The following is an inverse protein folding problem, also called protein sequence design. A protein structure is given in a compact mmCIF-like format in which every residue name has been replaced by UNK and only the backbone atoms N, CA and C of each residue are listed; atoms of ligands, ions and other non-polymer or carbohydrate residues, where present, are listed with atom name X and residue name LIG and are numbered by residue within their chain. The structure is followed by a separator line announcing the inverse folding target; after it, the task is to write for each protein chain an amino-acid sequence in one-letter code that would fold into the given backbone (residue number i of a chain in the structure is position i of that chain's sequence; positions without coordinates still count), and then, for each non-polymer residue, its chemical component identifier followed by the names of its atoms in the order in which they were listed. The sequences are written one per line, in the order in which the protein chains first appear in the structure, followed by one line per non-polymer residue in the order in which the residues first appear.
data_IF_354499235866
#
_entry.id   IF_354499235866
#
_cell.length_a   1.000
_cell.length_b   1.000
_cell.length_c   1.000
_cell.angle_alpha   90.00
_cell.angle_beta   90.00
_cell.angle_gamma   90.00
#
_symmetry.space_group_name_H-M   'P 1'
#
loop_
_entity.id
_entity.type
_entity.pdbx_description
1 polymer ?
#
# COMPACT_ATOMS: atom_id res chain seq x y z
N UNK A 1 -3.99 -8.10 15.36
CA UNK A 1 -4.09 -7.87 13.65
C UNK A 1 -4.60 -8.67 12.77
N UNK A 2 -4.77 -10.16 12.54
CA UNK A 2 -5.21 -10.89 12.11
C UNK A 2 -6.80 -11.36 12.01
N UNK A 3 -7.33 -11.47 13.42
CA UNK A 3 -8.69 -10.72 13.38
C UNK A 3 -9.45 -9.67 12.60
N UNK A 4 -8.68 -8.52 13.11
CA UNK A 4 -9.39 -7.12 11.98
C UNK A 4 -9.31 -6.94 10.76
N UNK A 5 -7.97 -8.16 10.59
CA UNK A 5 -7.88 -8.21 8.74
C UNK A 5 -8.76 -8.98 8.33
N UNK A 6 -9.00 -9.93 8.75
CA UNK A 6 -10.51 -11.04 9.14
C UNK A 6 -11.49 -10.39 9.02
N UNK A 7 -12.10 -9.49 10.06
CA UNK A 7 -13.28 -8.65 10.43
C UNK A 7 -13.30 -7.91 8.77
N UNK A 8 -12.61 -7.29 8.20
CA UNK A 8 -12.37 -6.49 7.10
C UNK A 8 -12.90 -7.77 6.13
N UNK A 9 -12.07 -8.67 5.91
CA UNK A 9 -12.75 -9.29 4.47
C UNK A 9 -14.14 -10.11 5.07
N UNK A 10 -14.57 -10.21 6.00
CA UNK A 10 -15.89 -10.53 6.31
C UNK A 10 -16.86 -10.11 6.34
N UNK A 11 -16.89 -8.80 6.51
CA UNK A 11 -17.68 -7.47 6.17
C UNK A 11 -18.02 -7.86 4.54
N UNK A 12 -16.61 -8.08 4.12
CA UNK A 12 -17.09 -7.50 2.23
C UNK A 12 -17.46 -8.98 1.61
N UNK A 13 -17.53 -10.20 2.59
CA UNK A 13 -17.55 -11.54 1.79
C UNK A 13 -18.84 -12.57 2.54
N UNK A 14 -19.13 -11.78 3.85
CA UNK A 14 -19.88 -12.83 5.12
C UNK A 14 -19.24 -13.28 6.07
N UNK A 15 -19.45 -13.81 7.04
CA UNK A 15 -19.18 -14.36 7.94
C UNK A 15 -18.67 -15.47 7.77
N UNK A 16 -18.60 -16.37 6.80
CA UNK A 16 -17.92 -17.81 6.91
C UNK A 16 -16.72 -17.30 5.95
N UNK A 17 -16.35 -16.06 5.58
CA UNK A 17 -14.99 -15.99 4.79
C UNK A 17 -13.63 -16.21 6.06
N UNK A 18 -13.13 -16.78 5.83
CA UNK A 18 -11.86 -17.20 6.38
C UNK A 18 -10.59 -16.70 5.63
N UNK A 19 -9.43 -15.85 5.87
CA UNK A 19 -7.92 -15.57 5.63
C UNK A 19 -7.70 -17.21 6.01
N UNK A 20 -6.83 -17.76 5.12
CA UNK A 20 -6.10 -18.82 5.39
C UNK A 20 -5.27 -18.80 6.92
N UNK A 21 -5.39 -20.19 7.52
CA UNK A 21 -5.26 -20.90 9.08
C UNK A 21 -4.45 -19.47 9.59
N UNK A 22 -4.97 -18.73 10.47
CA UNK A 22 -4.26 -17.66 11.29
C UNK A 22 -3.00 -18.19 12.27
N UNK A 23 -2.16 -18.98 11.61
CA UNK A 23 -1.08 -18.55 12.63
C UNK A 23 -0.68 -17.50 13.34
N UNK A 24 -1.04 -17.43 14.20
CA UNK A 24 -0.86 -15.97 15.22
C UNK A 24 0.64 -15.47 15.40
N UNK A 25 0.71 -15.02 13.92
CA UNK A 25 2.13 -14.39 13.62
C UNK A 25 1.53 -12.93 14.19
N UNK A 26 1.60 -12.81 15.31
CA UNK A 26 2.20 -11.49 15.97
C UNK A 26 2.90 -10.51 15.29
N UNK A 27 2.47 -9.09 14.66
CA UNK A 27 3.50 -8.57 14.07
C UNK A 27 4.36 -8.12 15.43
N UNK A 28 5.71 -8.91 15.88
CA UNK A 28 6.22 -8.48 16.81
C UNK A 28 6.71 -6.96 16.75
N UNK A 29 6.49 -6.55 18.65
CA UNK A 29 6.33 -5.48 19.15
C UNK A 29 8.10 -4.57 18.87
N UNK A 30 8.99 -5.33 18.31
CA UNK A 30 10.30 -5.14 17.94
C UNK A 30 10.39 -4.46 16.53
N UNK A 31 8.99 -4.85 15.58
CA UNK A 31 9.38 -3.95 14.66
C UNK A 31 9.23 -2.30 14.56
N UNK A 32 8.87 -1.52 16.32
CA UNK A 32 8.62 -0.24 16.68
C UNK A 32 10.44 0.57 16.74
N UNK A 33 11.05 0.57 15.74
CA UNK A 33 12.40 0.65 16.23
C UNK A 33 12.56 1.66 15.62
N UNK A 34 13.74 2.86 16.14
CA UNK A 34 13.96 4.10 16.30
C UNK A 34 14.36 4.15 14.87
N UNK A 35 13.12 4.37 13.47
CA UNK A 35 13.15 4.39 12.09
C UNK A 35 12.86 6.44 12.53
N UNK A 36 13.94 6.97 11.89
CA UNK A 36 13.85 8.54 11.76
C UNK A 36 12.39 8.61 11.28
N UNK A 37 12.05 7.75 10.22
CA UNK A 37 10.96 8.27 9.26
C UNK A 37 9.63 8.04 10.30
N UNK A 38 8.99 8.63 11.36
CA UNK A 38 7.95 8.39 11.69
C UNK A 38 7.18 7.91 11.09
N UNK A 39 6.71 8.08 9.76
CA UNK A 39 5.92 7.71 8.58
C UNK A 39 6.03 5.98 8.88
N UNK A 40 7.69 5.12 8.67
CA UNK A 40 7.69 4.16 8.70
C UNK A 40 7.09 3.19 9.65
N UNK A 41 7.52 3.91 10.83
CA UNK A 41 6.99 3.72 12.32
C UNK A 41 5.50 2.91 12.17
N UNK A 42 4.84 4.10 12.37
CA UNK A 42 3.55 3.93 11.92
C UNK A 42 2.90 3.07 11.00
N UNK A 43 3.59 2.82 9.90
CA UNK A 43 3.09 1.89 8.65
C UNK A 43 3.31 0.61 9.40
N UNK A 44 4.29 0.31 10.05
CA UNK A 44 4.80 -0.88 10.71
C UNK A 44 3.56 -1.13 11.74
N UNK A 45 3.72 -0.05 12.76
CA UNK A 45 2.81 -0.65 14.11
C UNK A 45 1.47 -2.11 13.80
N UNK A 46 1.48 -2.17 15.06
CA UNK A 46 0.46 -3.74 14.85
C UNK A 46 -0.86 -3.12 15.49
N UNK A 47 -0.99 -1.65 15.63
CA UNK A 47 -1.99 -1.08 15.88
C UNK A 47 -3.11 -1.45 14.55
N UNK A 48 -3.05 -1.20 13.38
CA UNK A 48 -3.44 -1.29 12.41
C UNK A 48 -3.39 -2.40 11.51
N UNK A 49 -4.10 -3.44 10.95
CA UNK A 49 -4.06 -4.19 10.17
C UNK A 49 -3.86 -3.38 8.63
N UNK A 50 -4.57 -2.92 8.55
CA UNK A 50 -4.33 -1.94 6.90
C UNK A 50 -4.38 -1.07 7.22
N UNK A 51 -3.50 -0.64 6.19
CA UNK A 51 -2.45 0.65 6.27
C UNK A 51 -2.46 1.24 4.55
N UNK A 52 -3.37 2.65 4.40
CA UNK A 52 -2.94 3.42 3.74
C UNK A 52 -2.35 4.39 3.44
N UNK A 53 -1.11 4.27 2.76
CA UNK A 53 -0.13 4.74 2.29
C UNK A 53 -0.64 5.79 0.64
N UNK A 54 -0.79 7.18 1.27
CA UNK A 54 -1.45 7.79 0.13
C UNK A 54 -0.86 8.79 -0.45
N UNK A 55 -0.37 8.65 -1.61
CA UNK A 55 0.92 9.17 -2.34
C UNK A 55 -0.25 10.70 -3.00
N UNK A 56 0.71 11.55 -3.13
CA UNK A 56 -0.32 13.09 -3.60
C UNK A 56 1.10 14.03 -3.89
N UNK A 57 0.78 14.60 -4.77
CA UNK A 57 1.80 15.39 -5.39
C UNK A 57 1.30 17.27 -5.14
N UNK A 58 2.98 17.83 -4.96
CA UNK A 58 2.83 19.01 -3.70
C UNK A 58 2.67 19.92 -5.11
N UNK A 59 1.48 20.87 -4.94
CA UNK A 59 1.15 22.18 -6.42
C UNK A 59 0.88 21.39 -7.87
N UNK A 60 0.55 22.77 -8.21
CA UNK A 60 0.13 22.58 -9.52
C UNK A 60 1.99 22.67 -10.77
N UNK A 61 2.59 23.46 -9.99
CA UNK A 61 3.78 23.30 -10.96
C UNK A 61 4.79 21.90 -11.96
N UNK A 62 4.15 20.66 -10.80
CA UNK A 62 4.34 19.22 -11.39
C UNK A 62 3.89 18.84 -12.51
N UNK A 63 2.65 18.97 -12.72
CA UNK A 63 1.61 19.68 -14.02
C UNK A 63 2.74 19.71 -15.36
N UNK A 64 3.70 20.01 -15.78
CA UNK A 64 3.85 20.48 -16.57
C UNK A 64 4.47 19.38 -17.75
N UNK A 65 5.17 18.35 -17.02
CA UNK A 65 5.33 16.96 -17.54
C UNK A 65 4.64 15.75 -16.72
N UNK A 66 3.61 14.89 -17.26
CA UNK A 66 2.77 13.92 -16.90
C UNK A 66 3.74 13.24 -16.75
N UNK A 67 4.88 12.56 -17.83
CA UNK A 67 5.67 11.43 -17.56
C UNK A 67 6.49 11.64 -16.77
N UNK A 68 6.96 12.59 -16.11
CA UNK A 68 8.10 13.01 -15.03
C UNK A 68 7.34 13.03 -13.86
N UNK A 69 6.11 13.46 -13.41
CA UNK A 69 5.20 12.83 -12.34
C UNK A 69 5.36 11.33 -12.50
N UNK A 70 4.69 11.02 -13.27
CA UNK A 70 4.47 9.20 -12.85
C UNK A 70 5.52 8.56 -12.71
N UNK A 71 6.90 9.18 -13.09
CA UNK A 71 7.95 8.51 -12.33
C UNK A 71 8.57 8.89 -11.29
N UNK A 72 8.13 9.96 -10.58
CA UNK A 72 8.51 10.71 -8.87
C UNK A 72 7.37 9.82 -7.99
N UNK A 73 6.36 9.10 -8.61
CA UNK A 73 5.46 8.36 -7.99
C UNK A 73 5.69 6.87 -8.17
N UNK A 74 6.12 6.22 -9.25
CA UNK A 74 6.79 5.03 -9.17
C UNK A 74 8.22 5.25 -8.55
N UNK A 75 9.07 6.05 -8.54
CA UNK A 75 10.42 5.69 -7.23
C UNK A 75 10.22 5.93 -6.12
N UNK A 76 8.77 7.02 -5.77
CA UNK A 76 8.74 6.89 -4.45
C UNK A 76 7.90 5.54 -3.60
N UNK A 77 7.47 5.14 -4.73
CA UNK A 77 6.76 3.77 -4.08
C UNK A 77 8.02 3.24 -3.48
N UNK A 78 8.90 3.20 -4.70
CA UNK A 78 10.21 2.27 -4.33
C UNK A 78 10.75 2.27 -3.44
N UNK A 79 11.16 3.74 -2.94
CA UNK A 79 11.47 4.37 -1.62
C UNK A 79 10.87 3.76 -0.30
N UNK A 80 9.25 3.84 -0.67
CA UNK A 80 8.85 3.49 0.67
C UNK A 80 8.96 2.22 0.79
N UNK A 81 9.03 1.15 -0.03
CA UNK A 81 8.92 -0.18 -0.28
C UNK A 81 10.31 -0.66 0.22
N UNK A 82 11.08 0.04 0.22
CA UNK A 82 12.37 -0.02 0.54
C UNK A 82 12.86 0.60 1.72
N UNK A 83 12.47 1.31 2.41
CA UNK A 83 12.75 1.54 3.64
C UNK A 83 11.83 0.79 4.51
N UNK A 84 10.12 0.03 4.27
CA UNK A 84 9.61 -0.87 5.14
C UNK A 84 10.68 -2.46 5.00
N UNK A 85 11.22 -2.38 3.55
CA UNK A 85 11.62 -4.09 3.92
C UNK A 85 13.49 -3.78 4.90
N UNK A 86 13.88 -2.51 4.29
CA UNK A 86 15.07 -1.96 5.22
C UNK A 86 14.89 -2.35 6.97
N UNK A 87 13.21 -1.96 7.58
CA UNK A 87 12.80 -1.63 8.84
C UNK A 87 12.57 -3.07 9.11
N UNK A 88 12.18 -3.93 8.32
CA UNK A 88 11.59 -5.34 8.70
C UNK A 88 13.14 -6.31 8.87
N UNK A 89 13.94 -5.96 8.25
CA UNK A 89 15.53 -6.59 8.15
C UNK A 89 16.18 -6.20 8.90
N UNK A 90 16.32 -5.22 9.89
CA UNK A 90 16.87 -4.44 10.58
C UNK A 90 16.73 -5.04 12.15
N UNK A 91 15.67 -5.92 12.23
CA UNK A 91 14.92 -6.46 13.53
C UNK A 91 15.84 -7.76 13.76
N UNK A 92 16.80 -7.49 14.96
CA UNK A 92 16.99 -8.31 15.49
C UNK A 92 16.15 -9.81 16.03
N UNK A 93 15.44 -10.43 14.84
CA UNK A 93 14.86 -11.44 15.53
C UNK A 93 15.16 -12.74 14.97
N UNK A 94 14.30 -13.81 15.80
CA UNK A 94 15.13 -15.36 15.41
C UNK A 94 13.91 -15.92 14.03
N UNK A 95 13.03 -15.47 14.06
CA UNK A 95 12.08 -15.36 12.52
C UNK A 95 11.72 -14.12 11.92
N UNK A 96 11.95 -13.55 11.16
CA UNK A 96 11.40 -12.16 10.61
C UNK A 96 9.72 -12.70 9.87
N UNK A 97 9.33 -11.63 9.75
CA UNK A 97 8.30 -11.85 8.78
C UNK A 97 8.10 -12.20 7.11
N UNK A 98 7.10 -12.99 7.18
CA UNK A 98 7.43 -13.07 5.70
C UNK A 98 7.13 -11.53 4.86
N UNK A 99 7.43 -11.16 3.74
CA UNK A 99 6.84 -10.59 2.91
C UNK A 99 6.68 -10.10 1.45
N UNK A 100 5.25 -9.95 0.98
CA UNK A 100 4.95 -10.46 -0.07
C UNK A 100 5.21 -8.41 -0.65
N UNK A 101 5.61 -8.49 -1.68
CA UNK A 101 5.26 -7.05 -2.46
C UNK A 101 4.69 -7.17 -3.70
N UNK A 102 3.42 -6.87 -3.72
CA UNK A 102 2.54 -7.01 -5.19
C UNK A 102 2.21 -5.80 -6.33
N UNK A 103 2.30 -5.75 -7.55
CA UNK A 103 2.04 -4.82 -8.04
C UNK A 103 1.43 -5.15 -9.97
N UNK A 104 0.40 -4.60 -10.19
CA UNK A 104 -0.08 -4.82 -11.21
C UNK A 104 1.12 -4.15 -12.83
N UNK A 105 1.99 -3.28 -12.46
CA UNK A 105 2.59 -2.82 -13.04
C UNK A 105 3.97 -3.39 -13.43
N UNK A 106 4.36 -3.70 -14.80
CA UNK A 106 5.90 -4.69 -15.04
C UNK A 106 7.11 -3.85 -14.63
N UNK A 107 6.71 -2.41 -14.57
CA UNK A 107 7.58 -1.49 -14.63
C UNK A 107 8.06 -1.41 -13.11
N UNK A 108 6.92 -1.34 -12.31
CA UNK A 108 7.20 -0.87 -10.77
C UNK A 108 7.96 -2.09 -10.64
N UNK A 109 7.54 -3.39 -10.51
CA UNK A 109 8.13 -4.63 -10.62
C UNK A 109 9.32 -4.66 -10.49
N UNK A 110 10.18 -4.11 -11.81
CA UNK A 110 11.53 -4.19 -12.44
C UNK A 110 12.45 -3.01 -11.32
N UNK A 111 11.71 -1.91 -11.08
CA UNK A 111 11.99 -0.67 -9.97
C UNK A 111 12.45 -1.39 -8.99
N UNK A 112 11.52 -2.00 -8.30
CA UNK A 112 11.67 -2.57 -6.61
C UNK A 112 12.26 -3.88 -6.88
N UNK A 113 12.28 -4.85 -7.99
CA UNK A 113 13.68 -5.90 -7.57
C UNK A 113 14.95 -5.09 -8.14
N UNK A 114 15.28 -4.09 -8.58
CA UNK A 114 16.75 -3.99 -9.38
C UNK A 114 17.21 -2.78 -8.07
N UNK A 115 15.95 -2.18 -7.15
CA UNK A 115 16.22 -1.47 -5.64
C UNK A 115 16.73 -2.40 -4.77
N UNK A 116 15.95 -3.26 -4.76
CA UNK A 116 16.12 -4.53 -3.72
C UNK A 116 17.22 -5.82 -3.40
N UNK A 117 17.71 -5.69 -4.65
CA UNK A 117 18.54 -6.24 -4.97
C UNK A 117 20.47 -6.04 -4.63
N UNK A 118 20.22 -4.91 -3.64
CA UNK A 118 21.15 -4.27 -3.18
C UNK A 118 21.38 -5.08 -1.53
N UNK A 119 20.39 -5.41 -0.99
CA UNK A 119 20.30 -5.95 0.02
C UNK A 119 20.16 -7.14 0.28
N UNK A 120 21.66 -8.30 1.12
CA UNK A 120 21.65 -9.67 1.18
C UNK A 120 20.94 -9.92 2.47
N UNK A 121 19.55 -10.20 1.89
CA UNK A 121 18.62 -11.25 3.13
C UNK A 121 17.17 -12.22 2.21
N UNK A 122 16.90 -13.52 2.68
CA UNK A 122 16.41 -14.21 1.86
C UNK A 122 14.66 -13.73 1.76
N UNK A 123 13.98 -13.51 2.71
CA UNK A 123 12.36 -14.09 2.71
C UNK A 123 11.50 -13.00 1.97
N UNK A 124 11.95 -12.33 1.03
CA UNK A 124 11.06 -11.19 0.03
C UNK A 124 10.63 -12.23 -1.15
N UNK A 125 9.33 -11.82 -1.46
CA UNK A 125 8.78 -12.20 -2.71
C UNK A 125 8.14 -10.97 -3.51
N UNK A 126 8.32 -10.70 -5.09
CA UNK A 126 7.97 -9.96 -5.95
C UNK A 126 7.34 -9.89 -6.61
N UNK A 127 5.81 -9.87 -6.89
CA UNK A 127 4.68 -10.97 -7.89
C UNK A 127 4.25 -9.71 -8.07
N UNK A 128 3.49 -10.41 -9.47
CA UNK A 128 2.25 -9.68 -10.21
C UNK A 128 1.12 -10.11 -9.73
N UNK A 129 0.14 -9.30 -9.89
CA UNK A 129 -1.23 -9.21 -9.77
C UNK A 129 -2.43 -10.35 -9.88
N UNK A 130 -2.13 -10.95 -11.37
CA UNK A 130 -2.88 -12.11 -11.50
C UNK A 130 -2.73 -13.43 -11.84
N UNK A 131 -1.80 -14.05 -12.22
CA UNK A 131 -1.71 -14.95 -12.91
C UNK A 131 -0.38 -15.97 -11.83
N UNK A 132 0.64 -15.25 -10.93
CA UNK A 132 1.47 -15.80 -10.26
C UNK A 132 1.30 -15.46 -8.57
N UNK A 133 0.26 -15.69 -8.00
CA UNK A 133 -0.30 -15.62 -7.24
C UNK A 133 -1.41 -16.67 -6.02
N UNK A 134 -1.41 -17.77 -6.97
CA UNK A 134 -2.51 -18.71 -6.77
C UNK A 134 -1.10 -19.98 -6.10
N UNK A 135 -2.34 -19.63 -4.11
CA UNK A 135 -1.24 -20.31 -3.12
C UNK A 135 -0.19 -19.59 -2.82
N UNK A 136 0.05 -18.10 -3.10
CA UNK A 136 1.26 -17.64 -2.65
C UNK A 136 0.27 -16.63 -1.22
N UNK A 137 0.77 -16.91 0.16
CA UNK A 137 0.53 -15.75 1.47
C UNK A 137 1.78 -15.59 1.91
N UNK A 138 1.98 -14.08 2.56
CA UNK A 138 2.74 -13.87 3.47
C UNK A 138 2.24 -13.01 4.74
N UNK A 139 2.98 -12.88 5.67
CA UNK A 139 2.58 -12.02 6.98
C UNK A 139 2.53 -10.80 6.50
N UNK A 140 3.02 -9.86 6.03
CA UNK A 140 3.08 -8.94 5.42
C UNK A 140 3.10 -8.52 4.28
N UNK A 141 1.73 -8.25 3.90
CA UNK A 141 2.22 -7.62 1.89
C UNK A 141 2.00 -6.13 1.81
N UNK A 142 2.51 -5.60 1.32
CA UNK A 142 2.86 -4.79 0.17
C UNK A 142 2.17 -4.49 -0.82
N UNK A 143 0.90 -3.74 -1.62
CA UNK A 143 0.58 -3.37 -2.63
C UNK A 143 1.05 -1.95 -3.35
N UNK A 144 1.76 -1.92 -4.33
CA UNK A 144 1.86 -0.85 -5.14
C UNK A 144 1.24 -0.50 -6.42
N UNK A 145 -0.14 0.16 -5.72
CA UNK A 145 -0.92 0.57 -6.88
C UNK A 145 -1.13 2.30 -6.96
N UNK A 146 0.36 3.16 -6.96
CA UNK A 146 0.31 4.07 -7.00
C UNK A 146 -0.02 4.99 -8.33
N UNK A 147 -0.68 4.43 -9.07
CA UNK A 147 -0.97 5.34 -10.11
C UNK A 147 -1.38 6.10 -10.07
N UNK A 148 -0.71 7.64 -11.16
CA UNK A 148 -1.25 9.01 -11.10
C UNK A 148 -1.32 9.42 -11.93
N UNK A 149 -1.40 8.96 -13.38
CA UNK A 149 -1.96 9.54 -14.53
C UNK A 149 -3.03 8.26 -15.44
N UNK A 150 -4.06 8.48 -15.17
CA UNK A 150 -5.81 7.74 -16.06
C UNK A 150 -6.18 7.88 -17.03
N UNK A 151 -5.24 8.97 -17.76
CA UNK A 151 -6.33 9.75 -19.35
C UNK A 151 -6.64 8.08 -19.84
N UNK A 152 -6.31 6.89 -19.75
CA UNK A 152 -6.70 5.98 -20.68
C UNK A 152 -7.64 5.29 -20.44
N UNK A 153 -8.56 4.98 -21.06
CA UNK A 153 -9.84 4.09 -20.84
C UNK A 153 -9.64 2.47 -20.10
N UNK A 154 -8.86 1.95 -20.72
CA UNK A 154 -7.82 0.57 -21.04
C UNK A 154 -6.72 0.63 -19.72
N UNK A 155 -6.18 1.72 -19.07
CA UNK A 155 -5.66 1.69 -18.04
C UNK A 155 -6.53 2.20 -16.60
N UNK A 156 -7.85 2.84 -16.81
CA UNK A 156 -8.26 3.02 -15.59
C UNK A 156 -9.21 1.41 -15.52
N UNK A 157 -9.77 0.76 -16.97
CA UNK A 157 -10.22 -0.83 -16.33
C UNK A 157 -9.04 -1.92 -15.84
N UNK A 158 -8.32 -1.41 -16.38
CA UNK A 158 -7.00 -2.64 -15.91
C UNK A 158 -6.89 -2.15 -13.89
N UNK A 159 -6.60 -0.80 -13.87
CA UNK A 159 -6.37 -0.49 -12.23
C UNK A 159 -7.51 -0.43 -11.48
N UNK A 160 -8.67 -0.42 -11.83
CA UNK A 160 -9.68 -0.74 -10.67
C UNK A 160 -10.28 -1.90 -11.21
N UNK A 161 -9.76 -2.82 -11.67
CA UNK A 161 -10.39 -4.39 -11.74
C UNK A 161 -10.44 -4.80 -10.29
N UNK A 162 -11.25 -5.19 -9.93
CA UNK A 162 -11.95 -5.36 -8.08
C UNK A 162 -10.93 -6.74 -7.81
N UNK A 163 -10.78 -7.89 -8.50
CA UNK A 163 -10.00 -9.04 -8.39
C UNK A 163 -8.37 -8.37 -8.43
N UNK A 164 -7.87 -7.88 -9.00
CA UNK A 164 -6.86 -7.46 -8.46
C UNK A 164 -6.60 -7.05 -6.79
N UNK A 165 -7.35 -6.04 -6.52
CA UNK A 165 -7.13 -5.94 -5.45
C UNK A 165 -7.47 -7.05 -4.06
N UNK A 166 -8.83 -7.60 -4.88
CA UNK A 166 -8.95 -8.62 -3.69
C UNK A 166 -7.72 -9.38 -3.31
N UNK A 167 -7.09 -10.35 -4.79
CA UNK A 167 -6.19 -11.24 -5.09
C UNK A 167 -4.96 -10.71 -3.93
N UNK A 168 -4.81 -9.53 -4.24
CA UNK A 168 -3.53 -8.72 -3.71
C UNK A 168 -3.52 -8.43 -1.89
N UNK A 169 -5.06 -7.90 -1.71
CA UNK A 169 -5.04 -7.51 -0.08
C UNK A 169 -5.37 -9.25 0.86
N UNK A 170 -5.41 -10.12 -0.02
CA UNK A 170 -6.08 -10.77 1.13
C UNK A 170 -5.47 -12.05 1.31
N UNK A 171 -3.66 -11.95 0.47
CA UNK A 171 -2.61 -12.35 0.41
C UNK A 171 -1.83 -11.90 2.16
N UNK A 172 -2.43 -11.17 2.32
CA UNK A 172 -1.80 -11.08 3.81
C UNK A 172 -2.07 -11.91 5.39
N UNK A 173 -1.41 -12.48 6.03
CA UNK A 173 -1.54 -12.88 6.99
C UNK A 173 -1.98 -12.02 8.43
N UNK A 174 -1.50 -10.80 8.28
CA UNK A 174 -1.46 -9.90 9.52
C UNK A 174 -1.53 -8.89 8.89
N UNK A 175 -0.89 -8.00 8.07
CA UNK A 175 -0.77 -6.77 7.44
C UNK A 175 -0.88 -6.48 6.17
N UNK A 176 -1.91 -5.43 5.87
CA UNK A 176 -1.84 -5.20 4.29
C UNK A 176 -1.01 -3.48 4.33
N UNK A 177 -0.65 -3.22 3.54
CA UNK A 177 0.21 -2.17 3.26
C UNK A 177 -0.04 -1.43 1.89
N UNK A 178 -0.72 -0.48 1.97
CA UNK A 178 -2.00 -0.43 0.73
C UNK A 178 -0.83 1.34 -0.21
N UNK A 179 -0.13 0.78 -0.70
CA UNK A 179 0.48 2.03 -1.41
C UNK A 179 -0.38 2.73 -2.50
N UNK A 180 -1.10 4.09 -2.78
CA UNK A 180 -2.05 4.33 -3.76
C UNK A 180 -1.75 6.02 -4.01
N UNK A 181 -2.72 6.40 -4.93
CA UNK A 181 -3.06 7.88 -4.78
C UNK A 181 -4.04 8.28 -4.73
N UNK A 182 -4.20 9.56 -4.26
CA UNK A 182 -5.07 10.84 -3.93
C UNK A 182 -6.42 10.52 -5.35
N UNK A 183 -5.76 10.20 -6.56
CA UNK A 183 -6.43 10.26 -7.86
C UNK A 183 -6.49 8.50 -8.21
N UNK A 184 -6.32 7.16 -7.13
CA UNK A 184 -7.17 6.58 -7.33
C UNK A 184 -8.53 6.38 -5.97
N UNK A 185 -7.98 6.55 -5.36
CA UNK A 185 -9.02 6.91 -3.81
C UNK A 185 -10.33 7.83 -4.33
N UNK A 186 -9.95 9.13 -4.66
CA UNK A 186 -10.68 9.81 -5.12
C UNK A 186 -10.88 10.45 -6.60
N UNK A 187 -11.34 9.24 -7.50
CA UNK A 187 -11.25 9.82 -9.10
C UNK A 187 -12.29 10.87 -9.59
N UNK A 188 -11.84 11.89 -10.02
CA UNK A 188 -12.73 13.26 -10.43
C UNK A 188 -12.96 12.70 -12.12
N UNK A 189 -13.06 11.23 -12.33
CA UNK A 189 -13.71 10.75 -13.71
C UNK A 189 -15.03 10.25 -13.32
N UNK A 190 -15.71 10.98 -14.24
CA UNK A 190 -17.18 10.50 -14.57
C UNK A 190 -16.93 8.50 -15.50
N UNK A 191 -16.19 8.45 -16.04
CA UNK A 191 -16.36 6.72 -16.51
C UNK A 191 -16.10 6.08 -15.61
N UNK A 192 -15.15 6.41 -14.58
CA UNK A 192 -14.89 5.51 -13.48
C UNK A 192 -16.06 5.23 -12.50
N UNK A 193 -16.97 6.40 -12.53
CA UNK A 193 -18.63 6.54 -11.92
C UNK A 193 -19.60 5.49 -12.64
N UNK A 194 -19.84 5.32 -14.52
CA UNK A 194 -20.34 5.37 -14.87
C UNK A 194 -20.13 3.35 -15.68
N UNK A 195 -18.94 3.09 -15.77
CA UNK A 195 -18.23 1.43 -15.74
C UNK A 195 -18.57 1.17 -14.43
N UNK A 196 -19.66 0.06 -14.57
CA UNK A 196 -20.08 -1.56 -13.48
C UNK A 196 -18.44 -1.75 -13.03
N UNK A 197 -17.73 -2.12 -13.80
CA UNK A 197 -16.53 -2.98 -13.07
C UNK A 197 -15.77 -1.51 -12.71
N UNK A 198 -15.10 -0.55 -13.35
CA UNK A 198 -14.48 0.55 -12.29
C UNK A 198 -15.22 0.58 -10.67
N UNK A 199 -16.59 0.94 -11.30
CA UNK A 199 -16.84 1.04 -10.03
C UNK A 199 -17.33 0.29 -8.73
N UNK A 200 -17.10 -0.99 -8.94
CA UNK A 200 -16.94 -2.06 -8.37
C UNK A 200 -15.40 -1.92 -7.77
N UNK A 201 -14.22 -1.61 -8.25
CA UNK A 201 -13.02 -0.89 -8.20
C UNK A 201 -13.06 0.07 -7.38
N UNK A 202 -13.63 1.02 -7.48
CA UNK A 202 -13.61 2.13 -6.67
C UNK A 202 -14.30 1.99 -5.40
N UNK A 203 -15.49 1.09 -5.35
CA UNK A 203 -16.26 0.59 -3.90
C UNK A 203 -15.16 -0.17 -3.12
N UNK A 204 -14.57 -1.01 -3.62
CA UNK A 204 -13.94 -1.79 -2.97
C UNK A 204 -12.42 -0.97 -1.86
N UNK A 205 -12.08 -0.11 -3.14
CA UNK A 205 -10.96 1.16 -2.21
C UNK A 205 -11.84 1.93 -1.48
N UNK A 206 -13.06 2.36 -1.67
CA UNK A 206 -13.77 3.18 -0.57
C UNK A 206 -14.06 2.42 0.86
N UNK A 207 -14.43 1.05 0.72
CA UNK A 207 -14.52 0.16 1.87
C UNK A 207 -13.05 0.18 2.24
N UNK A 208 -11.74 -0.16 1.86
CA UNK A 208 -10.32 0.08 2.72
C UNK A 208 -10.45 1.54 3.30
N UNK A 209 -10.63 2.11 2.03
CA UNK A 209 -10.45 3.97 2.86
C UNK A 209 -11.33 4.46 4.61
N UNK A 210 -12.84 3.66 4.68
CA UNK A 210 -13.75 4.02 5.38
C UNK A 210 -13.24 2.34 6.68
N UNK A 211 -12.75 1.67 6.30
CA UNK A 211 -12.35 0.64 7.38
C UNK A 211 -11.27 1.57 7.86
N UNK A 212 -10.10 2.12 7.39
CA UNK A 212 -8.86 2.54 8.02
C UNK A 212 -9.39 3.75 9.07
N UNK A 213 -10.19 4.52 8.03
CA UNK A 213 -10.76 5.61 8.97
C UNK A 213 -11.46 5.42 10.28
N UNK A 214 -12.61 4.41 10.02
CA UNK A 214 -13.21 3.98 11.64
C UNK A 214 -12.62 3.16 12.55
N UNK A 215 -11.55 2.13 12.09
CA UNK A 215 -11.01 1.13 12.51
C UNK A 215 -10.11 1.60 14.10
N UNK A 216 -9.57 2.71 13.36
CA UNK A 216 -8.42 3.90 13.83
C UNK A 216 -8.96 4.53 15.12
N UNK A 217 -10.09 4.98 15.22
CA UNK A 217 -11.22 5.79 16.32
C UNK A 217 -11.95 4.90 17.29
N UNK A 218 -11.66 3.38 17.23
CA UNK A 218 -11.68 2.97 18.63
C UNK A 218 -10.77 2.84 20.18
N UNK A 219 -9.85 3.72 19.75
CA UNK A 219 -8.45 3.82 20.24
C UNK A 219 -9.14 4.90 21.67
N UNK A 220 -10.44 5.41 22.18
CA UNK A 220 -10.46 6.04 23.21
C UNK A 220 -10.51 7.51 23.14
N UNK A 221 -11.45 8.57 23.30
CA UNK A 221 -11.82 9.91 22.86
C UNK A 221 -10.76 11.22 22.78
N UNK A 222 -9.70 11.22 22.91
CA UNK A 222 -8.89 12.01 23.51
C UNK A 222 -7.97 12.66 23.15
N UNK A 223 -7.51 12.45 21.79
CA UNK A 223 -6.62 13.51 21.19
C UNK A 223 -7.28 13.11 19.83
N UNK A 224 -7.03 15.16 18.75
CA UNK A 224 -7.21 14.88 17.48
C UNK A 224 -6.04 13.97 16.61
N UNK A 225 -7.05 12.96 16.65
CA UNK A 225 -6.34 11.82 16.03
C UNK A 225 -6.34 12.24 14.47
N UNK A 226 -4.55 12.58 14.16
CA UNK A 226 -4.18 11.98 13.16
C UNK A 226 -4.55 10.40 12.97
N UNK A 227 -5.47 10.24 11.65
CA UNK A 227 -5.66 9.23 11.36
C UNK A 227 -4.64 8.02 11.42
N UNK A 228 -4.65 6.73 11.98
CA UNK A 228 -3.52 6.03 12.67
C UNK A 228 -2.61 5.44 11.45
N UNK A 229 -3.82 5.48 10.44
CA UNK A 229 -3.68 3.96 9.25
C UNK A 229 -3.80 4.86 7.89
N UNK A 230 -3.87 6.17 8.05
CA UNK A 230 -3.75 6.64 6.69
C UNK A 230 -2.21 7.29 7.01
N UNK A 231 -1.41 6.77 6.09
CA UNK A 231 -0.38 8.14 5.91
C UNK A 231 0.05 8.68 4.77
N UNK A 232 0.08 10.18 5.18
CA UNK A 232 0.05 10.79 3.23
C UNK A 232 1.26 11.45 3.50
N UNK A 233 1.47 10.70 1.90
CA UNK A 233 3.16 11.17 1.74
C UNK A 233 2.78 12.34 0.29
N UNK A 234 3.45 13.57 0.76
CA UNK A 234 3.84 14.05 -0.61
C UNK A 234 5.29 14.12 -1.24
N UNK A 235 4.77 14.34 -2.57
CA UNK A 235 5.68 14.02 -3.79
C UNK A 235 6.07 15.30 -3.76
N UNK A 236 7.14 15.85 -3.79
CA UNK A 236 7.75 17.81 -4.39
C UNK A 236 8.09 17.49 -5.45
N UNK A 237 7.98 18.30 -6.09
CA UNK A 237 9.03 18.65 -7.25
C UNK A 237 10.48 18.93 -7.01
N UNK A 238 11.05 19.21 -7.98
CA UNK A 238 12.50 19.14 -7.91
C UNK A 238 12.48 20.49 -7.49
N UNK A 239 13.36 20.87 -6.49
CA UNK A 239 13.86 22.00 -5.96
C UNK A 239 14.57 22.06 -6.99
N UNK A 240 14.50 23.26 -7.68
CA UNK A 240 15.54 24.20 -8.92
C UNK A 240 16.27 24.30 -7.69
N UNK A 241 17.61 23.92 -7.73
CA UNK A 241 19.14 24.03 -6.87
C UNK A 241 19.26 25.42 -7.14
N UNK A 242 18.83 26.15 -6.19
CA UNK A 242 19.50 27.44 -6.28
C UNK A 242 20.87 27.37 -6.37
N UNK A 243 21.38 28.04 -7.82
CA UNK A 243 22.83 28.54 -8.03
C UNK A 243 22.83 29.27 -7.08
N UNK A 244 23.68 28.70 -5.93
CA UNK A 244 24.44 29.94 -5.51
C UNK A 244 25.83 30.29 -6.02
N UNK A 245 25.13 31.56 -6.96
CA UNK A 245 26.43 32.35 -7.55
C UNK A 245 27.20 32.86 -6.71
#
# INVERSE_FOLDING_TARGET
MNEKLNSFFQMIYGKDYKISSLKETKLLPSLLFEDPDSRIKRILSPDSAIILVKLMARNKGLRNNPRTLEDKFLQTEVEVVEKIYISINNVEETKKPSLLVVTPSHRQRIAIQSKLKRYPNINLQIIDTTEKMQGKEADIVITCFGFYNLDKTSKKEFVFKINRWNVATSRARSKVIIITTDKMLDPEDIEISTNKKMREGRAFLNMIENWVQNNDNNIGEKIKRENIGIIKWTISGDEKKQRND
#
